data_IF_281249950601
#
_entry.id   IF_281249950601
#
_cell.length_a   1.000
_cell.length_b   1.000
_cell.length_c   1.000
_cell.angle_alpha   90.00
_cell.angle_beta   90.00
_cell.angle_gamma   90.00
#
_symmetry.space_group_name_H-M   'P 1'
#
loop_
_entity.id
_entity.type
_entity.pdbx_description
1 polymer ?
#
# COMPACT_ATOMS: atom_id res chain seq x y z
N UNK A 1 31.39 -12.62 -11.22
CA UNK A 1 29.66 -11.90 -10.30
C UNK A 1 28.54 -12.03 -11.10
N UNK A 2 27.95 -12.39 -10.15
CA UNK A 2 26.32 -12.85 -10.83
C UNK A 2 26.11 -12.07 -11.51
N UNK A 3 25.09 -12.65 -12.67
CA UNK A 3 24.18 -11.88 -13.33
C UNK A 3 22.32 -12.14 -13.48
N UNK A 4 21.89 -11.22 -13.91
CA UNK A 4 20.13 -11.31 -14.14
C UNK A 4 20.52 -11.85 -15.10
N UNK A 5 19.99 -13.54 -14.77
CA UNK A 5 19.08 -14.01 -16.29
C UNK A 5 17.54 -14.12 -16.74
N UNK A 6 17.05 -13.78 -15.62
CA UNK A 6 15.73 -13.98 -16.14
C UNK A 6 15.04 -12.73 -15.17
N UNK A 7 13.82 -12.01 -15.63
CA UNK A 7 13.43 -11.25 -15.11
C UNK A 7 12.14 -11.72 -15.65
N UNK A 8 10.50 -11.54 -14.36
CA UNK A 8 9.86 -11.92 -14.76
C UNK A 8 8.75 -11.65 -14.34
N UNK A 9 7.24 -10.97 -15.01
CA UNK A 9 6.16 -10.26 -14.28
C UNK A 9 5.19 -11.61 -13.79
N UNK A 10 4.41 -11.19 -12.77
CA UNK A 10 3.63 -12.74 -12.29
C UNK A 10 2.53 -11.74 -11.77
N UNK A 11 1.35 -11.62 -12.69
CA UNK A 11 0.38 -10.91 -12.19
C UNK A 11 -0.72 -11.66 -11.39
N UNK A 12 -1.73 -11.72 -10.38
CA UNK A 12 -2.55 -12.54 -10.15
C UNK A 12 -3.73 -12.04 -9.44
N UNK A 13 -4.92 -12.83 -9.00
CA UNK A 13 -5.66 -11.92 -8.13
C UNK A 13 -6.47 -13.22 -7.23
N UNK A 14 -5.93 -13.39 -6.24
CA UNK A 14 -5.91 -14.27 -5.29
C UNK A 14 -7.31 -13.42 -4.18
N UNK A 15 -8.36 -12.77 -4.99
CA UNK A 15 -9.12 -11.63 -4.13
C UNK A 15 -9.27 -10.41 -4.74
N UNK A 16 -7.75 -9.75 -4.79
CA UNK A 16 -7.38 -8.72 -5.59
C UNK A 16 -6.46 -8.79 -6.61
N UNK A 17 -6.36 -7.85 -7.35
CA UNK A 17 -4.79 -8.14 -7.93
C UNK A 17 -3.94 -7.43 -7.42
N UNK A 18 -2.92 -8.57 -7.60
CA UNK A 18 -1.00 -7.82 -7.21
C UNK A 18 -0.33 -8.33 -8.33
N UNK A 19 0.66 -7.76 -8.84
CA UNK A 19 1.71 -8.01 -9.86
C UNK A 19 2.55 -7.74 -9.47
N UNK A 20 3.81 -8.94 -9.77
CA UNK A 20 5.26 -9.22 -9.11
C UNK A 20 5.98 -9.57 -9.82
N UNK A 21 7.26 -8.65 -9.68
CA UNK A 21 8.16 -8.58 -10.82
C UNK A 21 9.47 -9.97 -9.45
N UNK A 22 9.74 -10.88 -10.60
CA UNK A 22 10.47 -11.80 -10.06
C UNK A 22 11.57 -11.67 -10.54
N UNK A 23 13.24 -11.58 -9.89
CA UNK A 23 14.66 -11.45 -10.74
C UNK A 23 14.92 -12.37 -10.41
N UNK A 24 15.79 -13.76 -11.42
CA UNK A 24 16.41 -14.72 -11.26
C UNK A 24 17.64 -14.38 -11.91
N UNK A 25 19.10 -15.32 -10.65
CA UNK A 25 20.22 -14.42 -10.92
C UNK A 25 21.31 -15.88 -11.46
N UNK A 26 22.23 -15.64 -12.15
CA UNK A 26 23.05 -16.95 -12.50
C UNK A 26 23.32 -18.17 -12.02
N UNK A 27 23.42 -17.18 -10.41
CA UNK A 27 23.69 -18.22 -9.64
C UNK A 27 22.30 -19.21 -8.91
N UNK A 28 21.52 -18.87 -9.55
CA UNK A 28 19.92 -19.51 -8.94
C UNK A 28 19.11 -18.74 -7.81
N UNK A 29 20.31 -17.44 -7.46
CA UNK A 29 19.52 -16.54 -6.24
C UNK A 29 18.18 -15.97 -6.77
N UNK A 30 17.26 -15.97 -6.33
CA UNK A 30 15.92 -15.04 -6.69
C UNK A 30 15.45 -13.94 -5.90
N UNK A 31 14.73 -12.95 -6.64
CA UNK A 31 14.48 -11.44 -5.72
C UNK A 31 12.86 -11.11 -6.40
N UNK A 32 12.20 -11.01 -5.33
CA UNK A 32 10.66 -10.20 -5.47
C UNK A 32 10.72 -9.19 -5.19
N UNK A 33 9.89 -8.63 -6.06
CA UNK A 33 8.87 -6.92 -5.79
C UNK A 33 7.15 -6.47 -6.01
N UNK A 34 7.27 -6.11 -5.28
CA UNK A 34 5.83 -5.62 -5.52
C UNK A 34 5.78 -4.53 -7.04
N UNK A 35 4.78 -4.60 -8.20
CA UNK A 35 4.55 -3.92 -9.02
C UNK A 35 3.28 -3.53 -8.78
N UNK A 36 2.36 -3.77 -7.80
CA UNK A 36 0.88 -3.47 -7.66
C UNK A 36 0.42 -1.77 -7.43
N UNK A 37 -0.19 -1.40 -8.54
CA UNK A 37 -0.63 -0.52 -8.98
C UNK A 37 -2.55 -0.35 -9.07
N UNK A 38 -3.22 -0.22 -7.95
CA UNK A 38 -4.68 -0.47 -7.76
C UNK A 38 -5.02 0.56 -8.91
N UNK A 39 -6.27 -0.31 -9.44
CA UNK A 39 -6.81 0.29 -10.22
C UNK A 39 -5.53 0.36 -11.63
N UNK A 40 -4.61 0.56 -12.30
CA UNK A 40 -3.59 0.73 -12.85
C UNK A 40 -2.73 -0.98 -13.53
N UNK A 41 -2.95 -1.90 -12.96
CA UNK A 41 -2.20 -2.65 -12.62
C UNK A 41 -1.38 -3.24 -13.96
N UNK A 42 -2.14 -3.53 -14.71
CA UNK A 42 -1.86 -3.63 -16.32
C UNK A 42 -0.61 -2.41 -17.32
N UNK A 43 -0.94 -1.42 -16.82
CA UNK A 43 0.18 -0.52 -17.37
C UNK A 43 1.44 -0.46 -16.35
N UNK A 44 1.48 -1.36 -15.07
CA UNK A 44 2.95 -1.52 -14.84
C UNK A 44 3.51 -2.96 -14.91
N UNK A 45 2.55 -3.98 -15.23
CA UNK A 45 2.49 -5.20 -15.80
C UNK A 45 4.04 -4.69 -17.27
N UNK A 46 2.91 -3.90 -18.37
CA UNK A 46 3.54 -3.48 -19.46
C UNK A 46 4.77 -2.72 -19.46
N UNK A 47 4.76 -1.83 -18.42
CA UNK A 47 5.67 -1.21 -18.76
C UNK A 47 7.53 -1.89 -18.49
N UNK A 48 6.61 -3.01 -17.15
CA UNK A 48 8.23 -3.87 -16.64
C UNK A 48 8.19 -4.50 -18.05
N UNK A 49 7.82 -5.35 -18.42
CA UNK A 49 7.57 -6.72 -19.51
C UNK A 49 8.54 -5.89 -20.43
N UNK A 50 7.55 -4.67 -21.17
CA UNK A 50 7.84 -4.72 -22.35
C UNK A 50 9.43 -3.79 -22.79
N UNK A 51 9.69 -2.68 -21.46
CA UNK A 51 10.48 -1.68 -21.55
C UNK A 51 11.47 -2.28 -20.27
N UNK A 52 11.98 -2.64 -19.07
CA UNK A 52 12.46 -2.58 -18.05
C UNK A 52 13.01 -3.81 -18.17
N UNK A 53 12.31 -5.21 -18.20
CA UNK A 53 12.85 -6.30 -18.32
C UNK A 53 14.30 -6.61 -18.98
N UNK A 54 13.62 -6.05 -20.41
CA UNK A 54 14.86 -6.54 -21.76
C UNK A 54 16.46 -5.52 -20.70
N UNK A 55 16.22 -4.22 -20.08
CA UNK A 55 17.49 -3.85 -19.51
C UNK A 55 17.95 -4.28 -18.21
N UNK A 56 17.15 -5.28 -17.46
CA UNK A 56 17.46 -5.38 -16.46
C UNK A 56 19.00 -7.04 -17.13
N UNK A 57 18.28 -8.05 -18.39
CA UNK A 57 19.48 -9.00 -18.61
C UNK A 57 20.35 -8.68 -18.66
N UNK A 58 20.96 -9.49 -17.98
CA UNK A 58 23.12 -9.30 -18.08
C UNK A 58 23.89 -8.40 -17.42
N UNK A 59 22.68 -7.72 -16.31
CA UNK A 59 22.70 -7.03 -15.47
C UNK A 59 23.75 -8.01 -14.17
N UNK A 60 24.79 -7.03 -13.27
CA UNK A 60 24.69 -7.33 -12.07
C UNK A 60 23.71 -6.95 -10.84
N UNK A 61 23.35 -7.71 -10.25
CA UNK A 61 21.96 -7.40 -9.16
C UNK A 61 23.06 -6.71 -8.24
N UNK A 62 24.02 -6.60 -7.90
CA UNK A 62 24.51 -6.14 -7.21
C UNK A 62 25.05 -4.73 -7.05
N UNK A 63 24.78 -4.31 -7.73
CA UNK A 63 24.51 -2.54 -8.30
C UNK A 63 23.42 -1.89 -8.13
N UNK A 64 22.65 -1.82 -7.29
CA UNK A 64 21.51 -1.70 -6.88
C UNK A 64 20.87 -0.08 -7.60
N UNK A 65 21.63 1.00 -6.76
CA UNK A 65 22.24 1.81 -7.01
C UNK A 65 22.24 2.91 -8.33
N UNK A 66 23.19 1.92 -9.25
CA UNK A 66 23.72 1.99 -10.44
C UNK A 66 22.37 1.30 -11.04
N UNK A 67 21.77 0.51 -11.43
CA UNK A 67 20.20 0.18 -11.71
C UNK A 67 19.06 1.27 -11.33
N UNK A 68 18.96 1.58 -10.29
CA UNK A 68 17.99 2.31 -9.86
C UNK A 68 18.32 3.79 -10.78
N UNK A 69 19.10 4.53 -10.92
CA UNK A 69 19.50 6.09 -11.14
C UNK A 69 19.34 5.64 -12.72
N UNK A 70 19.80 4.46 -13.49
CA UNK A 70 20.04 3.80 -14.95
C UNK A 70 18.53 3.75 -15.25
N UNK A 71 17.46 3.19 -14.53
CA UNK A 71 16.24 3.17 -14.70
C UNK A 71 15.10 4.76 -14.47
N UNK A 72 15.75 5.21 -13.49
CA UNK A 72 15.07 6.49 -13.27
C UNK A 72 15.39 7.85 -14.28
N UNK A 73 16.89 7.80 -14.45
CA UNK A 73 16.71 8.83 -15.41
C UNK A 73 17.12 8.68 -16.83
N UNK A 74 17.24 6.95 -17.30
CA UNK A 74 17.64 6.66 -18.62
C UNK A 74 15.92 6.61 -19.15
N UNK A 75 15.39 6.64 -18.07
CA UNK A 75 13.53 7.08 -18.84
C UNK A 75 13.25 8.07 -19.29
N UNK A 76 14.23 9.10 -19.47
CA UNK A 76 13.91 10.22 -19.37
C UNK A 76 13.20 11.42 -19.38
N UNK A 77 11.65 10.41 -19.53
CA UNK A 77 10.12 10.92 -18.61
C UNK A 77 10.42 10.56 -17.04
N UNK A 78 10.85 11.13 -16.66
CA UNK A 78 11.37 10.78 -14.88
C UNK A 78 9.61 11.07 -14.30
N UNK A 79 9.59 10.25 -12.49
CA UNK A 79 8.13 10.01 -11.90
C UNK A 79 7.38 9.62 -12.27
N UNK A 80 6.43 9.74 -11.93
CA UNK A 80 4.71 9.18 -12.44
C UNK A 80 4.18 8.55 -11.36
N UNK A 81 3.19 7.62 -11.67
CA UNK A 81 3.10 6.62 -10.65
C UNK A 81 3.18 4.94 -11.35
N UNK A 82 3.01 4.96 -12.13
CA UNK A 82 3.43 3.44 -13.31
C UNK A 82 4.52 3.51 -13.47
N UNK A 83 5.88 4.69 -13.52
CA UNK A 83 7.14 4.80 -13.45
C UNK A 83 8.05 4.35 -12.18
N UNK A 84 7.46 4.81 -11.39
CA UNK A 84 7.65 4.71 -9.74
C UNK A 84 7.69 3.32 -9.31
N UNK A 85 6.28 2.98 -9.71
CA UNK A 85 6.08 1.54 -9.06
C UNK A 85 6.67 0.58 -9.55
N UNK A 86 7.28 0.49 -11.13
CA UNK A 86 7.97 -0.33 -11.80
C UNK A 86 9.41 -0.85 -11.34
N UNK A 87 10.26 0.72 -11.30
CA UNK A 87 11.32 1.27 -10.54
C UNK A 87 11.45 0.63 -9.13
N UNK A 88 10.53 0.98 -8.12
CA UNK A 88 10.39 0.45 -7.31
C UNK A 88 10.06 -1.67 -6.85
N UNK A 89 9.44 -2.24 -8.13
CA UNK A 89 9.52 -3.56 -8.25
C UNK A 89 10.86 -3.91 -8.22
N UNK A 90 11.83 -3.69 -9.52
CA UNK A 90 13.14 -3.77 -9.76
C UNK A 90 13.52 -3.78 -7.97
N UNK A 91 13.97 -2.09 -7.93
CA UNK A 91 14.47 -2.08 -6.30
C UNK A 91 14.00 -2.66 -5.02
N UNK A 92 13.20 -3.27 -5.29
CA UNK A 92 13.02 -4.39 -3.91
C UNK A 92 13.20 -4.83 -3.94
N UNK A 93 13.34 -6.51 -5.36
CA UNK A 93 13.83 -7.67 -5.83
C UNK A 93 15.43 -7.40 -5.62
N UNK A 94 15.63 -6.70 -5.89
CA UNK A 94 17.36 -6.66 -6.17
C UNK A 94 17.87 -6.58 -4.89
N UNK A 95 17.01 -6.00 -4.03
CA UNK A 95 17.70 -5.76 -1.61
C UNK A 95 16.98 -7.08 -1.91
N UNK A 96 15.98 -7.90 -2.38
CA UNK A 96 15.85 -9.06 -1.76
C UNK A 96 16.66 -10.41 -2.15
N UNK A 97 17.52 -10.14 -2.93
CA UNK A 97 18.89 -10.93 -3.73
C UNK A 97 20.19 -9.76 -2.93
N UNK A 98 20.13 -9.35 -2.44
CA UNK A 98 21.49 -8.64 -1.90
C UNK A 98 21.13 -9.07 0.02
N UNK A 99 19.98 -9.54 0.51
CA UNK A 99 19.50 -10.05 1.51
C UNK A 99 19.77 -11.60 1.56
N UNK A 100 19.53 -12.12 0.73
CA UNK A 100 19.54 -13.60 0.54
C UNK A 100 21.26 -13.77 0.15
N UNK A 101 22.05 -12.98 -0.42
CA UNK A 101 23.38 -13.57 -0.88
C UNK A 101 24.14 -13.42 0.27
N UNK A 102 23.66 -11.94 1.24
CA UNK A 102 24.68 -11.88 2.17
C UNK A 102 24.23 -12.60 3.62
N UNK A 103 22.98 -13.55 3.30
CA UNK A 103 22.75 -14.45 4.92
C UNK A 103 21.83 -13.46 5.73
N UNK A 104 21.44 -12.29 5.51
CA UNK A 104 21.17 -11.38 6.39
C UNK A 104 19.59 -10.74 6.12
N UNK A 105 18.44 -10.33 7.64
CA UNK A 105 17.73 -9.65 7.10
C UNK A 105 17.74 -8.41 6.70
N UNK A 106 17.20 -7.80 5.40
CA UNK A 106 17.34 -6.82 5.07
C UNK A 106 17.56 -5.63 5.25
N UNK A 107 16.76 -5.11 6.53
CA UNK A 107 16.74 -4.39 8.18
C UNK A 107 18.59 -4.40 8.01
N UNK A 108 19.12 -5.11 8.81
CA UNK A 108 20.35 -5.44 8.96
C UNK A 108 21.62 -4.94 7.57
N UNK A 109 21.06 -4.82 6.05
CA UNK A 109 21.82 -3.96 5.79
C UNK A 109 21.45 -2.82 5.78
N UNK A 110 20.50 -2.07 6.32
CA UNK A 110 20.25 -1.03 6.23
C UNK A 110 19.94 -0.04 7.80
N UNK A 111 21.47 -0.99 8.06
CA UNK A 111 22.04 -0.63 9.30
C UNK A 111 21.44 -1.03 10.87
N UNK A 112 20.76 -2.14 10.76
CA UNK A 112 20.54 -3.39 11.97
C UNK A 112 19.06 -2.65 12.27
N UNK A 113 18.61 -3.54 13.33
CA UNK A 113 17.24 -3.29 13.91
C UNK A 113 17.41 -1.97 15.40
N UNK A 114 16.43 -1.07 14.58
CA UNK A 114 16.39 0.10 15.64
C UNK A 114 15.09 0.22 16.66
N UNK A 115 13.99 -0.73 16.83
CA UNK A 115 13.02 -1.20 17.92
C UNK A 115 12.65 -2.64 17.55
N UNK A 116 11.88 -3.24 18.64
CA UNK A 116 11.63 -4.78 18.42
C UNK A 116 10.39 -5.02 17.83
N UNK A 117 9.62 -4.03 17.56
CA UNK A 117 8.02 -4.31 16.53
C UNK A 117 7.94 -2.93 16.04
N UNK A 118 6.78 -2.50 15.09
CA UNK A 118 6.73 -1.39 14.51
C UNK A 118 4.76 -1.67 14.55
N UNK A 119 4.70 -0.31 15.55
CA UNK A 119 3.27 0.28 15.68
C UNK A 119 2.97 0.09 14.40
N UNK A 120 1.55 -0.43 14.65
CA UNK A 120 0.24 -0.43 13.49
C UNK A 120 -0.62 0.47 13.90
N UNK A 121 -1.85 0.41 12.80
CA UNK A 121 -3.05 1.16 13.57
C UNK A 121 -4.03 0.10 12.39
N UNK A 122 -5.01 0.53 13.16
CA UNK A 122 -6.52 -0.49 12.52
C UNK A 122 -7.44 0.45 11.94
N UNK A 123 -8.34 -0.08 10.97
CA UNK A 123 -9.26 0.78 10.22
C UNK A 123 -10.65 0.40 10.49
N UNK A 124 -11.08 1.57 11.59
CA UNK A 124 -12.56 1.32 12.40
C UNK A 124 -13.59 1.84 11.26
N UNK A 125 -14.73 1.69 11.04
CA UNK A 125 -15.49 2.02 10.38
C UNK A 125 -17.33 1.36 10.75
N UNK A 126 -18.33 2.40 10.34
CA UNK A 126 -19.71 1.97 10.48
C UNK A 126 -20.35 3.04 9.55
N UNK A 127 -21.43 2.75 9.20
CA UNK A 127 -22.09 3.12 8.63
C UNK A 127 -23.24 4.09 9.49
N UNK A 128 -22.62 4.28 10.95
CA UNK A 128 -23.26 5.19 11.75
C UNK A 128 -22.44 5.46 12.84
N UNK A 129 -22.61 6.13 14.15
CA UNK A 129 -21.43 6.42 15.13
C UNK A 129 -21.81 5.08 15.87
N UNK A 130 -22.45 4.45 16.77
CA UNK A 130 -23.04 3.65 16.86
C UNK A 130 -21.68 2.41 16.33
N UNK A 131 -22.24 1.94 15.12
CA UNK A 131 -21.70 0.80 14.74
C UNK A 131 -19.81 1.63 14.61
N UNK A 132 -19.54 2.87 14.24
CA UNK A 132 -18.25 3.32 14.37
C UNK A 132 -17.45 2.61 15.96
N UNK A 133 -18.34 2.84 17.03
CA UNK A 133 -18.09 3.02 18.35
C UNK A 133 -17.96 0.68 18.45
N UNK A 134 -18.59 0.38 18.01
CA UNK A 134 -18.38 -1.30 18.41
C UNK A 134 -17.39 -1.42 17.46
N UNK A 135 -17.34 -1.16 16.05
CA UNK A 135 -15.62 -1.29 15.79
C UNK A 135 -14.69 -1.04 16.23
N UNK A 136 -14.58 -0.02 16.64
CA UNK A 136 -13.56 0.87 17.96
C UNK A 136 -13.42 -0.33 18.85
N UNK A 137 -14.36 -0.92 19.39
CA UNK A 137 -13.92 -1.22 20.69
C UNK A 137 -13.16 -2.59 20.27
N UNK A 138 -14.23 -3.32 19.00
CA UNK A 138 -13.05 -4.47 18.53
C UNK A 138 -11.84 -4.19 18.55
N UNK A 139 -11.22 -3.18 18.03
CA UNK A 139 -10.11 -3.12 17.44
C UNK A 139 -8.81 -2.92 19.10
N UNK A 140 -9.50 -2.00 20.27
CA UNK A 140 -8.94 -1.83 21.45
C UNK A 140 -8.74 -3.86 21.82
N UNK A 141 -10.19 -4.49 22.13
CA UNK A 141 -9.67 -5.84 22.09
C UNK A 141 -8.78 -6.59 21.19
N UNK A 142 -8.83 -6.29 20.36
CA UNK A 142 -7.28 -6.93 19.56
C UNK A 142 -6.33 -6.61 19.98
N UNK A 143 -5.99 -5.56 21.06
CA UNK A 143 -4.79 -4.79 21.37
C UNK A 143 -3.98 -3.60 20.63
N UNK A 144 -4.89 -3.39 19.65
CA UNK A 144 -4.80 -2.23 19.30
C UNK A 144 -4.10 -0.63 19.79
N UNK A 145 -2.97 -0.12 19.42
CA UNK A 145 -3.05 1.01 20.18
C UNK A 145 -3.29 2.51 19.31
N UNK A 146 -3.75 1.96 17.93
CA UNK A 146 -3.71 2.74 17.08
C UNK A 146 -4.69 2.75 16.40
N UNK A 147 -6.34 3.73 15.87
CA UNK A 147 -7.14 3.39 15.31
C UNK A 147 -7.91 4.36 14.58
N UNK A 148 -7.49 4.59 13.23
CA UNK A 148 -8.63 5.19 12.15
C UNK A 148 -9.63 4.64 12.36
N UNK A 149 -10.52 6.09 12.63
CA UNK A 149 -11.99 5.91 12.39
C UNK A 149 -12.54 7.10 11.94
N UNK A 150 -13.69 6.46 10.62
CA UNK A 150 -14.51 6.58 9.85
C UNK A 150 -15.70 6.55 9.98
N UNK A 151 -16.41 7.55 9.80
CA UNK A 151 -18.31 7.15 10.40
C UNK A 151 -19.17 7.64 8.36
N UNK A 152 -19.62 7.09 8.12
CA UNK A 152 -20.47 7.54 6.90
C UNK A 152 -21.51 9.07 7.54
N UNK A 153 -21.26 9.94 6.48
CA UNK A 153 -21.94 11.08 6.70
C UNK A 153 -23.89 11.11 6.33
N UNK A 154 -24.36 11.20 7.69
CA UNK A 154 -25.54 11.19 7.65
C UNK A 154 -26.47 11.90 6.32
N UNK A 155 -27.09 10.86 5.80
CA UNK A 155 -27.73 11.64 4.47
C UNK A 155 -27.08 11.88 3.06
N UNK A 156 -25.42 11.83 3.48
CA UNK A 156 -24.73 11.96 2.10
C UNK A 156 -24.49 10.33 1.24
N UNK A 157 -24.49 10.42 -0.12
CA UNK A 157 -24.48 9.26 -0.78
C UNK A 157 -23.55 8.65 -0.45
N UNK A 158 -22.33 9.19 -0.19
CA UNK A 158 -21.36 8.15 0.01
C UNK A 158 -20.20 9.12 0.76
N UNK A 159 -19.53 8.35 1.17
CA UNK A 159 -18.22 8.75 2.28
C UNK A 159 -17.19 7.58 2.51
N UNK A 160 -15.80 7.82 1.96
CA UNK A 160 -14.71 7.16 1.93
C UNK A 160 -14.48 6.38 3.44
N UNK A 161 -14.00 5.25 3.01
CA UNK A 161 -13.16 4.13 4.13
C UNK A 161 -14.41 3.76 4.66
N UNK A 162 -15.97 3.60 4.57
CA UNK A 162 -17.22 2.82 4.71
C UNK A 162 -16.78 1.26 4.14
N UNK A 163 -16.90 0.36 4.93
CA UNK A 163 -16.65 -1.21 4.49
C UNK A 163 -18.25 -1.76 3.80
N UNK A 164 -18.06 -2.19 2.74
CA UNK A 164 -19.43 -2.60 1.86
C UNK A 164 -18.85 -4.05 1.69
N UNK A 165 -19.97 -4.35 2.13
CA UNK A 165 -20.09 -6.38 1.53
C UNK A 165 -20.13 -7.06 3.30
N UNK A 166 -20.48 -8.75 2.67
CA UNK A 166 -19.73 -9.57 3.70
C UNK A 166 -18.70 -9.85 3.73
N UNK A 167 -17.37 -9.45 3.30
CA UNK A 167 -16.03 -9.83 4.20
C UNK A 167 -15.59 -8.71 4.73
N UNK A 168 -16.36 -8.53 6.00
CA UNK A 168 -16.49 -7.83 7.06
C UNK A 168 -14.61 -7.36 7.79
N UNK A 169 -13.59 -7.86 7.39
CA UNK A 169 -12.45 -7.39 7.40
C UNK A 169 -11.37 -6.28 7.43
N UNK A 170 -11.63 -6.00 5.96
CA UNK A 170 -10.82 -5.18 5.55
C UNK A 170 -11.75 -4.64 4.07
N UNK A 171 -10.82 -2.86 4.77
CA UNK A 171 -11.57 -1.90 3.44
C UNK A 171 -10.74 -1.97 2.45
N UNK A 172 -12.00 -2.64 1.28
CA UNK A 172 -11.63 -2.77 -0.21
C UNK A 172 -12.25 -1.59 -0.84
N UNK A 173 -11.63 -0.60 -1.39
CA UNK A 173 -12.76 0.60 -2.40
C UNK A 173 -12.35 0.52 -3.43
N UNK A 174 -11.53 -0.97 -4.34
CA UNK A 174 -11.76 -1.48 -5.96
C UNK A 174 -13.32 -2.45 -6.12
N UNK A 175 -14.40 -2.12 -5.88
CA UNK A 175 -15.56 -3.00 -5.60
C UNK A 175 -15.99 -3.28 -6.77
N UNK A 176 -16.06 -3.00 -7.76
CA UNK A 176 -16.38 -2.84 -9.38
C UNK A 176 -15.88 -2.90 -10.31
N UNK A 177 -16.17 -3.39 -11.26
CA UNK A 177 -15.30 -3.32 -12.94
C UNK A 177 -14.92 -1.61 -13.70
N UNK A 178 -15.92 -1.76 -12.96
CA UNK A 178 -15.91 0.68 -13.77
C UNK A 178 -15.56 1.79 -11.60
N UNK A 179 -15.41 2.23 -12.41
CA UNK A 179 -15.21 3.48 -11.01
C UNK A 179 -16.10 4.27 -10.75
N UNK A 180 -16.41 3.54 -9.10
CA UNK A 180 -17.99 3.47 -8.37
C UNK A 180 -17.91 5.40 -8.42
N UNK A 181 -19.03 5.90 -8.85
CA UNK A 181 -19.40 7.78 -8.56
C UNK A 181 -19.69 7.68 -7.05
N UNK A 182 -19.02 8.47 -6.20
CA UNK A 182 -19.42 8.67 -5.04
C UNK A 182 -19.31 10.78 -4.32
N UNK A 183 -21.03 10.86 -4.47
CA UNK A 183 -20.95 11.90 -4.17
C UNK A 183 -20.88 12.53 -3.02
N UNK A 184 -20.02 13.53 -2.75
CA UNK A 184 -19.42 14.35 -1.40
C UNK A 184 -20.64 15.75 -1.15
N UNK A 185 -20.50 15.79 0.45
CA UNK A 185 -20.54 17.57 0.40
C UNK A 185 -19.68 17.30 1.92
N UNK A 186 -18.89 18.95 1.50
CA UNK A 186 -17.90 19.30 2.15
C UNK A 186 -18.73 19.90 3.88
N UNK A 187 -19.96 20.65 3.67
CA UNK A 187 -20.40 21.23 4.44
C UNK A 187 -20.92 19.78 5.26
N UNK A 188 -21.68 19.37 5.03
CA UNK A 188 -22.12 18.04 5.73
C UNK A 188 -21.08 17.02 6.20
N UNK A 189 -20.15 16.66 6.08
CA UNK A 189 -18.93 16.33 6.85
C UNK A 189 -18.44 17.46 7.64
N UNK A 190 -18.08 18.42 7.34
CA UNK A 190 -17.45 19.26 8.89
C UNK A 190 -18.50 19.56 9.75
N UNK A 191 -19.44 19.06 9.34
CA UNK A 191 -20.56 19.16 10.05
C UNK A 191 -20.63 18.07 11.36
N UNK A 192 -20.33 16.99 10.72
CA UNK A 192 -20.80 15.70 11.54
C UNK A 192 -19.27 15.07 11.63
N UNK A 193 -18.26 15.44 11.22
CA UNK A 193 -16.85 14.55 11.40
C UNK A 193 -16.34 15.26 13.08
N UNK A 194 -16.41 16.24 13.34
CA UNK A 194 -15.94 16.63 14.77
C UNK A 194 -16.92 15.58 16.14
N UNK A 195 -18.14 15.86 15.77
CA UNK A 195 -19.21 15.13 16.33
C UNK A 195 -18.76 13.45 16.69
N UNK A 196 -18.64 12.48 15.35
CA UNK A 196 -18.18 11.28 15.84
C UNK A 196 -17.07 11.23 16.62
N UNK A 197 -15.93 11.84 16.03
CA UNK A 197 -14.52 11.74 16.50
C UNK A 197 -14.73 12.09 18.32
N UNK A 198 -15.69 13.19 18.74
CA UNK A 198 -15.82 13.51 20.10
C UNK A 198 -16.48 12.77 20.65
N UNK A 199 -17.37 11.70 19.91
CA UNK A 199 -18.09 10.74 20.79
C UNK A 199 -17.44 9.23 20.86
N UNK A 200 -15.90 9.30 19.86
CA UNK A 200 -14.88 8.08 20.23
C UNK A 200 -14.60 8.40 21.84
N UNK A 201 -14.01 9.67 22.11
CA UNK A 201 -13.03 10.00 23.03
C UNK A 201 -13.69 10.10 23.88
N UNK A 202 -15.29 10.53 23.81
CA UNK A 202 -16.54 10.69 25.44
C UNK A 202 -16.57 8.83 25.65
N UNK A 203 -16.57 8.28 24.63
CA UNK A 203 -16.50 6.15 25.37
C UNK A 203 -14.97 5.87 25.38
N UNK A 204 -14.51 5.79 25.10
CA UNK A 204 -12.87 5.33 25.27
C UNK A 204 -11.84 5.92 25.89
N UNK A 205 -12.29 7.16 26.05
CA UNK A 205 -10.80 8.33 26.51
C UNK A 205 -9.49 8.13 25.35
N UNK A 206 -8.73 9.06 25.81
CA UNK A 206 -7.39 9.31 25.66
C UNK A 206 -6.19 8.02 25.53
N UNK A 207 -6.60 7.55 26.16
CA UNK A 207 -5.27 6.29 26.22
C UNK A 207 -4.98 5.60 24.94
N UNK A 208 -4.89 5.94 23.34
CA UNK A 208 -5.05 5.66 22.19
C UNK A 208 -4.88 6.60 21.49
N UNK A 209 -3.98 6.02 19.97
CA UNK A 209 -3.93 7.53 19.17
C UNK A 209 -5.03 6.81 17.97
N UNK A 210 -5.88 8.13 18.10
CA UNK A 210 -7.34 8.37 17.17
C UNK A 210 -6.47 8.81 15.86
N UNK A 211 -6.80 8.08 14.67
CA UNK A 211 -6.48 8.96 13.31
C UNK A 211 -7.75 8.82 12.60
N UNK A 212 -7.75 10.33 11.49
CA UNK A 212 -8.81 10.62 10.89
C UNK A 212 -8.00 10.82 9.40
N UNK A 213 -8.89 10.02 8.73
CA UNK A 213 -8.26 10.65 6.67
C UNK A 213 -9.52 11.18 6.16
N UNK A 214 -9.26 12.35 5.81
CA UNK A 214 -10.02 13.64 5.45
C UNK A 214 -10.26 12.71 3.82
N UNK A 215 -9.11 12.27 3.30
CA UNK A 215 -9.03 11.59 1.85
C UNK A 215 -9.23 13.11 0.68
N UNK A 216 -8.37 13.75 1.12
CA UNK A 216 -8.57 15.20 -0.46
C UNK A 216 -9.43 15.66 -0.39
N UNK A 217 -11.08 15.60 0.59
CA UNK A 217 -11.78 16.46 0.03
C UNK A 217 -12.48 17.85 0.57
N UNK A 218 -11.22 18.44 1.05
CA UNK A 218 -11.25 19.59 1.93
C UNK A 218 -10.16 20.31 1.01
N UNK A 219 -10.59 21.71 1.41
CA UNK A 219 -9.58 23.08 0.81
C UNK A 219 -8.52 22.88 1.97
N UNK A 220 -7.36 24.09 1.80
CA UNK A 220 -6.50 24.72 2.68
C UNK A 220 -7.21 25.65 3.63
#
# INVERSE_FOLDING_TARGET
MATITEAKVIVTSPGRNFVTLKVTTSDGVTGLGDATLNGRELAVASYLEDHLVPLLIGRDPARIEDTWHYLYKGAYWRRGPVTMTAISAVDTALWDIKGKVAGLPVYDLLGGKAREGAMVYGHASGGDVPELLEDVARFQEMGYRAIRAQAAVPGSPGTYGIRHGTVATVYEPATGTLPEEQPWSTEAYLDFAPRYLEAVRERFGFDFHLLHDVHHRLTP
#
